data_IF_682390442770
#
_entry.id   IF_682390442770
#
_cell.length_a   1.000
_cell.length_b   1.000
_cell.length_c   1.000
_cell.angle_alpha   90.00
_cell.angle_beta   90.00
_cell.angle_gamma   90.00
#
_symmetry.space_group_name_H-M   'P 1'
#
loop_
_entity.id
_entity.type
_entity.pdbx_description
1 polymer ?
#
# COMPACT_ATOMS: atom_id res chain seq x y z
N UNK A 1 -20.82 37.92 2.86
CA UNK A 1 -20.87 37.96 3.78
C UNK A 1 -22.29 37.07 4.13
N UNK A 2 -21.81 35.68 4.42
CA UNK A 2 -22.87 34.87 5.01
C UNK A 2 -23.67 35.38 5.95
N UNK A 3 -24.84 35.10 6.09
CA UNK A 3 -25.79 35.94 7.06
C UNK A 3 -26.74 34.85 8.06
N UNK A 4 -25.94 33.66 7.90
CA UNK A 4 -26.93 32.72 8.64
C UNK A 4 -25.91 32.21 10.19
N UNK A 5 -26.60 31.38 10.77
CA UNK A 5 -25.90 31.54 12.11
C UNK A 5 -24.60 29.88 11.62
N UNK A 6 -25.02 29.19 10.91
CA UNK A 6 -24.31 28.01 10.28
C UNK A 6 -22.67 29.20 9.56
N UNK A 7 -23.16 30.02 9.14
CA UNK A 7 -21.66 30.37 8.01
C UNK A 7 -20.98 31.21 8.99
N UNK A 8 -21.39 31.43 9.79
CA UNK A 8 -20.22 32.13 11.01
C UNK A 8 -19.73 31.09 11.65
N UNK A 9 -20.09 29.87 11.94
CA UNK A 9 -19.51 28.81 12.90
C UNK A 9 -18.21 28.37 11.23
N UNK A 10 -19.14 27.93 10.25
CA UNK A 10 -18.38 27.51 9.20
C UNK A 10 -17.13 28.84 8.58
N UNK A 11 -17.44 29.74 8.92
CA UNK A 11 -15.96 31.18 8.62
C UNK A 11 -15.40 30.62 10.01
N UNK A 12 -15.46 30.63 11.18
CA UNK A 12 -14.75 30.21 12.14
C UNK A 12 -13.95 29.27 12.43
N UNK A 13 -14.53 27.85 11.75
CA UNK A 13 -13.70 26.89 11.01
C UNK A 13 -12.65 27.06 10.70
N UNK A 14 -13.33 27.75 8.92
CA UNK A 14 -11.95 27.49 8.06
C UNK A 14 -11.06 29.24 8.68
N UNK A 15 -11.54 30.31 9.39
CA UNK A 15 -10.26 30.76 9.99
C UNK A 15 -9.32 29.92 11.02
N UNK A 16 -9.70 28.95 11.58
CA UNK A 16 -8.88 28.14 12.46
C UNK A 16 -7.83 27.34 11.75
N UNK A 17 -8.89 27.18 10.90
CA UNK A 17 -7.79 25.98 9.85
C UNK A 17 -6.75 26.66 9.07
N UNK A 18 -7.14 27.67 8.52
CA UNK A 18 -5.80 28.77 7.91
C UNK A 18 -4.55 29.01 9.10
N UNK A 19 -5.31 29.50 9.91
CA UNK A 19 -4.19 29.96 11.48
C UNK A 19 -3.99 28.59 11.45
N UNK A 20 -3.81 27.38 11.70
CA UNK A 20 -3.22 26.30 12.06
C UNK A 20 -2.23 25.65 10.83
N UNK A 21 -2.39 26.17 9.31
CA UNK A 21 -1.89 25.92 8.34
C UNK A 21 -0.60 26.48 8.04
N UNK A 22 -0.59 27.75 8.42
CA UNK A 22 0.14 29.00 8.62
C UNK A 22 1.42 29.05 9.33
N UNK A 23 1.19 27.86 10.40
CA UNK A 23 2.17 28.06 11.84
C UNK A 23 3.52 27.65 11.15
N UNK A 24 3.27 26.72 10.18
CA UNK A 24 4.59 26.01 9.50
C UNK A 24 5.11 25.95 8.29
N UNK A 25 4.43 27.26 7.89
CA UNK A 25 5.02 28.12 6.58
C UNK A 25 5.78 28.89 6.57
N UNK A 26 7.17 28.61 6.18
CA UNK A 26 8.00 29.42 6.00
C UNK A 26 7.78 30.83 4.67
N UNK A 27 7.06 32.01 5.08
CA UNK A 27 6.18 32.48 4.12
C UNK A 27 6.64 34.57 4.84
N UNK A 28 7.11 35.33 3.73
CA UNK A 28 7.50 36.67 4.27
C UNK A 28 6.26 37.34 4.57
N UNK A 29 5.27 37.13 3.52
CA UNK A 29 3.78 37.71 4.03
C UNK A 29 2.90 36.95 5.23
N UNK A 30 3.31 36.17 5.77
CA UNK A 30 2.66 34.71 7.12
C UNK A 30 2.35 36.36 7.98
N UNK A 31 3.16 37.18 8.15
CA UNK A 31 2.48 37.94 9.67
C UNK A 31 1.75 38.84 9.09
N UNK A 32 0.86 39.11 8.19
CA UNK A 32 0.08 40.05 7.49
C UNK A 32 -1.34 39.05 7.11
N UNK A 33 -0.80 37.81 7.35
CA UNK A 33 -2.16 36.52 6.63
C UNK A 33 -2.51 36.38 8.44
N UNK A 34 -1.83 36.27 9.03
CA UNK A 34 -2.65 35.44 10.31
C UNK A 34 -2.53 37.05 10.96
N UNK A 35 -2.48 38.05 11.19
CA UNK A 35 -3.04 39.30 11.54
C UNK A 35 -4.85 39.49 10.95
N UNK A 36 -4.66 39.23 9.62
CA UNK A 36 -6.00 39.40 9.08
C UNK A 36 -6.90 38.58 9.59
N UNK A 37 -6.43 36.73 9.56
CA UNK A 37 -7.04 35.66 9.70
C UNK A 37 -7.69 35.66 11.52
N UNK A 38 -6.71 36.32 11.94
CA UNK A 38 -7.16 36.66 13.51
C UNK A 38 -8.11 37.66 13.84
N UNK A 39 -7.99 38.48 13.09
CA UNK A 39 -9.19 39.84 12.57
C UNK A 39 -10.59 39.36 12.35
N UNK A 40 -10.42 38.60 11.19
CA UNK A 40 -11.57 38.02 10.58
C UNK A 40 -12.11 36.36 12.05
N UNK A 41 -11.44 35.73 12.74
CA UNK A 41 -11.56 35.09 13.39
C UNK A 41 -12.74 36.05 14.97
N UNK A 42 -11.90 37.51 15.20
CA UNK A 42 -12.39 37.59 16.28
C UNK A 42 -13.96 38.69 15.76
N UNK A 43 -13.72 39.28 14.57
CA UNK A 43 -15.10 39.74 13.97
C UNK A 43 -16.25 39.06 13.82
N UNK A 44 -16.15 37.78 13.39
CA UNK A 44 -16.94 36.51 13.93
C UNK A 44 -17.60 35.95 15.02
N UNK A 45 -16.62 35.74 16.12
CA UNK A 45 -17.02 36.03 17.57
C UNK A 45 -17.39 36.86 18.10
N UNK A 46 -17.32 38.42 17.77
CA UNK A 46 -18.29 39.45 17.85
C UNK A 46 -19.52 39.01 17.21
N UNK A 47 -19.80 38.39 16.09
CA UNK A 47 -21.31 38.60 15.44
C UNK A 47 -21.61 37.08 16.49
N UNK A 48 -21.15 36.70 16.71
CA UNK A 48 -21.94 35.47 17.90
C UNK A 48 -21.73 35.64 19.18
N UNK A 49 -21.87 37.17 19.47
CA UNK A 49 -21.85 37.90 21.08
C UNK A 49 -20.66 37.01 22.04
N UNK A 50 -19.58 36.09 21.22
CA UNK A 50 -18.47 35.23 22.15
C UNK A 50 -17.32 35.96 22.47
N UNK A 51 -17.89 37.75 23.25
CA UNK A 51 -16.88 39.06 23.33
C UNK A 51 -15.07 38.37 24.13
N UNK A 52 -15.69 37.49 24.89
CA UNK A 52 -14.30 37.13 25.64
C UNK A 52 -12.91 35.85 24.56
N UNK A 53 -13.34 35.79 23.92
CA UNK A 53 -12.92 35.05 22.63
C UNK A 53 -12.62 35.66 21.79
N UNK A 54 -13.34 36.56 21.00
CA UNK A 54 -12.72 37.55 20.15
C UNK A 54 -11.76 38.57 20.25
N UNK A 55 -12.14 38.90 21.71
CA UNK A 55 -10.36 39.59 22.61
C UNK A 55 -9.21 38.84 22.67
N UNK A 56 -9.66 37.53 22.53
CA UNK A 56 -8.03 36.69 22.39
C UNK A 56 -7.42 36.92 21.11
N UNK A 57 -8.89 36.87 20.21
CA UNK A 57 -8.18 36.87 18.56
C UNK A 57 -7.70 38.11 18.38
N UNK A 58 -8.64 39.25 18.68
CA UNK A 58 -7.61 40.41 18.54
C UNK A 58 -6.69 41.20 19.22
N UNK A 59 -6.34 40.55 20.60
CA UNK A 59 -4.89 40.75 20.89
C UNK A 59 -3.85 39.37 20.17
N UNK A 60 -4.26 38.52 19.89
CA UNK A 60 -3.80 37.67 18.28
C UNK A 60 -2.86 38.11 17.41
N UNK A 61 -3.99 39.06 16.88
CA UNK A 61 -3.65 39.95 15.57
C UNK A 61 -2.96 40.83 15.83
N UNK A 62 -3.34 41.53 16.56
CA UNK A 62 -1.85 42.58 17.17
C UNK A 62 -0.70 41.94 17.76
N UNK A 63 -0.25 40.96 17.82
CA UNK A 63 0.73 40.55 18.55
C UNK A 63 1.57 40.12 16.83
N UNK A 64 0.47 39.86 15.95
CA UNK A 64 1.20 39.54 14.74
C UNK A 64 1.51 40.59 14.05
N UNK A 65 0.64 42.39 14.37
CA UNK A 65 0.80 43.40 13.63
C UNK A 65 2.19 43.80 14.70
N UNK A 66 2.45 43.88 15.50
CA UNK A 66 3.89 43.93 15.92
C UNK A 66 5.05 43.16 15.72
N UNK A 67 4.86 41.93 15.08
CA UNK A 67 5.88 41.38 14.61
C UNK A 67 6.14 41.60 12.72
N UNK A 68 4.89 42.37 12.41
CA UNK A 68 5.30 42.45 10.80
C UNK A 68 5.85 44.19 10.97
N UNK A 69 5.52 44.89 11.92
CA UNK A 69 6.24 46.27 12.06
C UNK A 69 7.63 46.12 12.41
N UNK A 70 8.55 45.03 13.01
CA UNK A 70 9.29 45.14 13.29
C UNK A 70 10.61 44.42 12.67
N UNK A 71 9.62 43.75 11.49
CA UNK A 71 10.11 43.23 10.37
C UNK A 71 10.91 44.12 9.59
N UNK A 72 12.27 43.95 9.78
CA UNK A 72 13.29 45.10 8.54
C UNK A 72 13.03 44.81 7.15
N UNK A 73 13.03 43.62 6.98
CA UNK A 73 12.80 43.31 5.45
C UNK A 73 11.41 43.18 4.51
N UNK A 74 10.24 42.97 5.23
CA UNK A 74 8.77 43.47 4.75
C UNK A 74 7.45 44.12 5.38
N UNK A 75 7.67 45.15 5.99
CA UNK A 75 6.97 45.82 6.37
C UNK A 75 5.72 46.94 5.98
N UNK A 76 4.90 45.92 5.30
CA UNK A 76 3.57 46.38 4.91
C UNK A 76 2.65 46.97 6.19
N UNK A 77 3.20 48.23 6.59
CA UNK A 77 2.64 48.87 8.03
C UNK A 77 1.24 49.44 7.22
N UNK A 78 0.78 49.53 6.45
CA UNK A 78 -0.47 50.48 6.15
C UNK A 78 -1.38 49.41 6.53
N UNK A 79 -1.10 48.10 6.11
CA UNK A 79 -2.37 47.12 6.13
C UNK A 79 -1.98 46.49 7.77
N UNK A 80 -1.41 46.68 8.38
CA UNK A 80 -1.22 46.85 10.25
C UNK A 80 -2.03 47.45 10.66
N UNK A 81 -2.28 48.87 9.77
CA UNK A 81 -2.77 49.83 10.71
C UNK A 81 -4.50 49.57 10.13
N UNK A 82 -4.47 49.48 9.04
CA UNK A 82 -6.14 48.89 8.79
C UNK A 82 -6.42 47.83 9.65
N UNK A 83 -5.60 46.75 9.57
CA UNK A 83 -6.26 45.59 10.65
C UNK A 83 -6.73 46.50 12.10
N UNK A 84 -5.61 47.38 12.90
CA UNK A 84 -5.80 48.14 13.86
C UNK A 84 -7.27 48.57 13.89
N UNK A 85 -7.75 49.68 12.77
CA UNK A 85 -9.02 50.41 12.22
C UNK A 85 -9.90 49.14 12.19
N UNK A 86 -10.03 48.51 11.80
CA UNK A 86 -10.91 47.60 11.80
C UNK A 86 -11.33 46.57 13.30
N UNK A 87 -10.31 46.59 14.28
CA UNK A 87 -10.63 46.29 15.31
C UNK A 87 -11.54 47.39 16.12
N UNK A 88 -10.57 48.62 16.03
CA UNK A 88 -11.00 49.29 16.39
C UNK A 88 -12.79 50.07 16.13
N UNK A 89 -13.05 49.75 14.79
CA UNK A 89 -14.38 49.74 14.47
C UNK A 89 -15.30 48.72 15.17
N UNK A 90 -14.83 47.73 15.20
CA UNK A 90 -15.40 46.29 15.36
C UNK A 90 -16.09 46.77 17.58
N UNK A 91 -15.38 47.33 17.99
CA UNK A 91 -15.18 47.63 19.07
C UNK A 91 -16.03 49.10 19.38
N UNK A 92 -16.03 50.40 18.93
CA UNK A 92 -17.02 50.96 18.40
C UNK A 92 -18.33 50.96 18.37
N UNK A 93 -18.79 49.70 17.07
CA UNK A 93 -19.80 49.46 16.76
C UNK A 93 -20.40 48.33 17.66
N UNK A 94 -19.72 47.94 18.53
CA UNK A 94 -20.43 47.08 19.71
C UNK A 94 -20.13 47.95 21.15
N UNK A 95 -20.05 48.87 21.36
CA UNK A 95 -19.40 49.61 22.15
C UNK A 95 -18.60 48.66 23.40
N UNK A 96 -17.87 48.70 22.59
CA UNK A 96 -16.61 47.86 23.73
C UNK A 96 -15.51 48.63 24.73
N UNK A 97 -15.65 48.60 25.88
CA UNK A 97 -14.69 49.13 26.46
C UNK A 97 -13.40 49.65 26.13
N UNK A 98 -12.73 48.92 25.53
CA UNK A 98 -11.49 48.88 25.02
C UNK A 98 -11.21 49.65 23.54
N UNK A 99 -12.05 50.39 23.34
CA UNK A 99 -12.11 51.25 21.84
C UNK A 99 -11.65 51.93 21.54
N UNK A 100 -10.79 52.59 22.74
CA UNK A 100 -10.31 53.41 22.79
C UNK A 100 -8.72 53.43 22.99
N UNK A 101 -8.52 51.90 23.43
CA UNK A 101 -6.77 51.34 23.38
C UNK A 101 -6.45 51.01 22.21
N UNK A 102 -7.51 51.05 21.23
CA UNK A 102 -7.42 50.07 19.94
C UNK A 102 -7.40 51.27 19.09
N UNK A 103 -7.61 52.56 19.00
CA UNK A 103 -7.18 54.00 18.36
C UNK A 103 -6.09 54.61 19.02
N UNK A 104 -5.73 54.34 19.92
CA UNK A 104 -4.33 54.43 20.27
C UNK A 104 -3.33 53.87 19.70
N UNK A 105 -3.69 52.19 19.65
CA UNK A 105 -2.78 51.81 18.86
C UNK A 105 -2.37 52.35 17.58
N UNK A 106 -3.82 52.00 16.86
CA UNK A 106 -3.70 52.43 15.89
C UNK A 106 -2.75 54.02 15.33
N UNK A 107 -3.12 54.95 15.92
CA UNK A 107 -2.32 56.06 16.00
C UNK A 107 -0.85 56.06 16.42
N UNK A 108 -0.18 55.09 16.73
CA UNK A 108 0.70 54.64 17.26
C UNK A 108 1.74 54.45 16.01
N UNK A 109 0.73 53.57 15.14
CA UNK A 109 1.21 53.27 14.25
C UNK A 109 0.70 53.87 13.02
N UNK A 110 0.89 54.92 12.77
CA UNK A 110 0.15 55.95 11.81
C UNK A 110 1.31 57.14 12.12
N UNK A 111 1.53 57.23 13.74
CA UNK A 111 3.01 57.97 13.70
C UNK A 111 4.45 57.41 12.89
N UNK A 112 4.70 55.98 13.44
CA UNK A 112 5.35 55.02 12.92
C UNK A 112 5.36 55.22 11.12
N UNK A 113 4.27 55.15 10.73
CA UNK A 113 4.04 54.97 9.25
C UNK A 113 4.74 56.49 8.20
N UNK A 114 4.60 57.38 9.61
CA UNK A 114 5.09 58.90 9.10
C UNK A 114 6.08 59.03 8.98
N UNK A 115 6.89 58.09 9.57
CA UNK A 115 8.69 57.94 9.74
C UNK A 115 8.90 57.82 9.25
N UNK A 116 8.69 56.45 7.74
CA UNK A 116 8.73 55.64 6.96
C UNK A 116 9.76 56.68 5.99
N UNK A 117 10.75 56.01 4.88
CA UNK A 117 11.21 56.53 3.82
C UNK A 117 10.71 56.96 2.84
N UNK A 118 9.30 56.37 2.65
CA UNK A 118 8.58 56.47 1.25
C UNK A 118 7.31 56.30 1.73
N UNK A 119 6.49 57.20 2.74
CA UNK A 119 5.09 56.77 2.87
C UNK A 119 3.98 56.80 2.00
N UNK A 120 2.85 56.45 1.62
CA UNK A 120 1.96 56.84 0.50
C UNK A 120 1.28 58.21 1.31
N UNK A 121 1.88 59.47 0.81
CA UNK A 121 0.86 60.88 1.59
C UNK A 121 -0.27 60.75 1.33
N UNK A 122 -1.41 60.21 0.43
CA UNK A 122 -2.33 60.34 0.17
C UNK A 122 -3.16 59.77 1.46
N UNK A 123 -2.47 58.26 1.18
CA UNK A 123 -3.15 57.09 2.82
C UNK A 123 -2.70 57.74 3.78
N UNK A 124 -1.78 58.48 4.20
CA UNK A 124 -1.13 58.62 5.39
C UNK A 124 -1.88 59.92 6.03
N UNK A 125 -2.53 60.64 4.81
CA UNK A 125 -3.62 61.53 5.34
C UNK A 125 -5.04 61.30 5.55
N UNK A 126 -5.54 60.25 4.80
CA UNK A 126 -6.59 59.34 5.30
C UNK A 126 -6.45 58.46 6.93
N UNK A 127 -5.23 57.93 6.45
CA UNK A 127 -5.15 57.41 8.05
C UNK A 127 -5.34 58.03 9.49
N UNK A 128 -4.71 59.43 9.21
CA UNK A 128 -4.91 60.17 10.05
C UNK A 128 -5.92 61.31 10.52
N UNK A 129 -6.68 61.30 9.56
CA UNK A 129 -8.06 61.43 9.29
C UNK A 129 -9.53 60.82 10.73
N UNK A 130 -8.69 59.31 9.83
CA UNK A 130 -9.41 58.18 10.10
C UNK A 130 -9.35 58.24 11.93
N UNK A 131 -8.38 58.66 12.37
CA UNK A 131 -8.06 58.47 13.83
C UNK A 131 -8.21 59.72 14.71
N UNK A 132 -8.78 60.88 14.23
CA UNK A 132 -9.53 61.83 14.62
C UNK A 132 -11.27 61.52 14.35
N UNK A 133 -11.63 60.72 13.51
CA UNK A 133 -12.94 60.27 13.57
C UNK A 133 -13.30 59.31 14.78
N UNK A 134 -12.34 58.16 14.62
CA UNK A 134 -12.35 56.91 16.11
C UNK A 134 -12.45 57.58 17.12
N UNK A 135 -11.39 58.54 17.71
CA UNK A 135 -11.33 59.60 18.54
C UNK A 135 -13.12 60.14 19.18
N UNK A 136 -13.11 60.86 18.41
CA UNK A 136 -14.69 61.36 17.98
C UNK A 136 -15.55 60.75 18.74
N UNK A 137 -16.11 59.23 17.83
CA UNK A 137 -16.86 58.20 18.18
C UNK A 137 -16.31 57.64 19.94
N UNK A 138 -15.23 57.40 20.49
CA UNK A 138 -14.71 57.10 21.49
C UNK A 138 -15.26 57.72 22.32
N UNK A 139 -15.08 59.22 21.83
CA UNK A 139 -15.45 60.35 23.30
C UNK A 139 -16.67 60.31 23.21
N UNK A 140 -17.64 60.23 22.12
CA UNK A 140 -19.30 60.37 22.36
C UNK A 140 -19.57 58.95 23.01
N UNK A 141 -19.32 57.53 23.03
CA UNK A 141 -19.11 57.16 23.87
C UNK A 141 -19.07 56.81 25.03
N UNK A 142 -18.30 57.55 25.53
CA UNK A 142 -17.84 57.58 26.83
C UNK A 142 -18.25 59.02 27.44
N UNK A 143 -19.25 59.50 26.80
CA UNK A 143 -20.06 60.71 27.25
C UNK A 143 -19.62 62.31 27.18
N UNK A 144 -17.93 61.99 27.05
CA UNK A 144 -17.27 62.94 26.89
C UNK A 144 -17.14 64.01 25.19
N UNK A 145 -18.56 64.60 24.77
CA UNK A 145 -19.07 65.34 24.02
C UNK A 145 -18.05 66.46 23.71
N UNK A 146 -18.15 67.10 24.42
CA UNK A 146 -17.07 68.75 24.00
C UNK A 146 -15.63 67.87 23.29
N UNK A 147 -15.09 67.10 23.78
CA UNK A 147 -14.14 66.33 22.99
C UNK A 147 -14.21 65.59 21.66
N UNK A 148 -15.50 64.59 21.72
CA UNK A 148 -16.04 64.07 21.03
C UNK A 148 -16.18 65.42 19.37
N UNK A 149 -16.91 66.88 19.70
CA UNK A 149 -17.22 67.65 18.89
C UNK A 149 -15.34 67.90 17.98
N UNK A 150 -14.68 68.69 19.33
CA UNK A 150 -13.20 69.18 18.81
C UNK A 150 -12.73 67.85 17.77
N UNK A 151 -12.80 66.80 17.85
CA UNK A 151 -11.82 65.52 17.35
C UNK A 151 -12.96 65.50 16.09
N UNK A 152 -14.24 65.78 16.08
CA UNK A 152 -15.00 65.57 14.52
C UNK A 152 -14.77 66.75 14.02
N UNK A 153 -14.55 67.93 14.79
CA UNK A 153 -14.54 69.27 13.64
C UNK A 153 -12.87 69.46 13.00
N UNK A 154 -11.91 68.64 14.01
CA UNK A 154 -10.73 68.25 13.19
C UNK A 154 -10.63 66.96 11.99
N UNK A 155 -11.75 66.88 12.45
CA UNK A 155 -11.79 65.14 10.97
C UNK A 155 -12.03 65.88 9.85
N UNK A 156 -13.32 67.25 9.80
CA UNK A 156 -13.93 67.55 8.88
C UNK A 156 -13.09 68.61 8.30
N UNK A 157 -12.01 69.42 9.05
CA UNK A 157 -11.05 69.84 8.33
C UNK A 157 -10.12 69.04 7.05
N UNK A 158 -10.28 67.34 7.24
CA UNK A 158 -9.31 66.94 6.55
C UNK A 158 -9.85 67.02 5.07
N UNK A 159 -8.95 66.68 3.91
CA UNK A 159 -9.22 66.43 2.62
C UNK A 159 -10.18 65.21 2.68
N UNK A 160 -9.81 64.19 3.35
CA UNK A 160 -10.90 63.46 3.27
C UNK A 160 -12.55 63.51 3.97
N UNK A 161 -12.38 63.66 5.43
CA UNK A 161 -13.52 63.78 5.63
C UNK A 161 -14.31 64.87 4.85
N UNK A 162 -14.23 65.43 3.52
CA UNK A 162 -14.53 66.54 2.65
C UNK A 162 -15.21 65.40 1.70
N UNK A 163 -14.84 64.19 1.52
CA UNK A 163 -15.68 63.08 0.22
C UNK A 163 -16.40 62.87 0.59
N UNK A 164 -17.08 62.07 -0.07
CA UNK A 164 -18.82 61.43 0.77
C UNK A 164 -17.96 60.42 1.23
N UNK A 165 -17.39 59.35 1.05
CA UNK A 165 -16.80 58.19 1.52
C UNK A 165 -16.30 58.68 3.10
N UNK A 166 -15.93 59.92 3.17
CA UNK A 166 -15.40 60.63 4.26
C UNK A 166 -16.88 60.70 5.66
N UNK A 167 -17.76 61.84 4.43
CA UNK A 167 -19.05 62.22 5.52
C UNK A 167 -19.65 60.69 5.99
N UNK A 168 -19.65 59.96 4.78
CA UNK A 168 -20.30 58.77 5.02
C UNK A 168 -19.67 57.98 6.50
N UNK A 169 -18.33 57.78 6.26
CA UNK A 169 -17.66 56.90 7.30
C UNK A 169 -17.85 58.03 9.18
N UNK A 170 -18.23 59.36 8.75
CA UNK A 170 -18.66 60.28 10.19
C UNK A 170 -19.72 60.13 10.13
N UNK A 171 -21.36 59.27 9.53
CA UNK A 171 -22.43 59.23 10.13
C UNK A 171 -22.46 58.43 11.42
N UNK A 172 -21.81 57.51 12.12
CA UNK A 172 -21.69 57.27 13.18
C UNK A 172 -22.03 57.78 14.44
N UNK A 173 -20.22 59.08 13.96
CA UNK A 173 -20.61 60.01 15.31
C UNK A 173 -22.23 60.95 15.60
N UNK A 174 -22.41 61.39 14.15
CA UNK A 174 -23.48 62.08 13.66
C UNK A 174 -24.84 61.74 14.31
N UNK A 175 -25.04 60.55 14.32
CA UNK A 175 -26.04 59.92 14.95
C UNK A 175 -25.91 59.53 16.47
N UNK A 176 -25.11 59.52 16.91
CA UNK A 176 -24.80 59.41 18.46
C UNK A 176 -24.55 60.44 18.84
N UNK A 177 -24.05 61.83 18.52
CA UNK A 177 -24.11 63.16 18.87
C UNK A 177 -25.55 63.41 18.41
N UNK A 178 -26.58 62.89 18.18
CA UNK A 178 -27.88 63.01 17.84
C UNK A 178 -28.36 64.45 16.77
N UNK A 179 -27.11 64.53 15.54
CA UNK A 179 -26.82 65.41 14.72
C UNK A 179 -27.22 64.67 13.37
N UNK A 180 -29.08 64.54 13.52
CA UNK A 180 -29.56 63.32 12.81
C UNK A 180 -29.66 64.09 10.99
N UNK A 181 -30.06 65.65 11.13
CA UNK A 181 -30.32 65.94 9.85
C UNK A 181 -29.01 65.45 8.80
N UNK A 182 -27.92 66.35 9.63
CA UNK A 182 -26.82 65.97 8.81
C UNK A 182 -26.20 64.33 8.39
N UNK A 183 -26.67 63.54 9.50
CA UNK A 183 -26.33 62.03 8.86
C UNK A 183 -27.56 61.84 7.71
N UNK A 184 -28.77 61.98 8.09
CA UNK A 184 -30.35 61.81 6.69
C UNK A 184 -29.59 62.37 5.11
N UNK A 185 -28.37 63.47 5.01
CA UNK A 185 -28.10 64.46 3.87
C UNK A 185 -27.01 63.47 3.60
N UNK A 186 -26.42 63.12 4.54
CA UNK A 186 -25.26 62.40 3.83
C UNK A 186 -25.60 60.55 2.97
N UNK A 187 -26.22 60.43 3.96
CA UNK A 187 -26.84 59.10 3.61
C UNK A 187 -27.69 58.92 2.38
N UNK A 188 -28.81 60.61 2.19
CA UNK A 188 -29.27 60.68 0.71
C UNK A 188 -28.49 60.90 -0.15
N UNK A 189 -26.81 61.33 0.05
CA UNK A 189 -26.66 61.53 -0.89
C UNK A 189 -25.94 60.24 -1.45
N UNK A 190 -25.39 59.28 -0.72
CA UNK A 190 -24.76 57.71 -0.54
C UNK A 190 -25.95 56.93 -1.48
N UNK A 191 -27.27 57.21 -1.60
CA UNK A 191 -28.07 56.73 -1.97
C UNK A 191 -28.28 57.33 -3.08
N UNK A 192 -27.73 58.32 -3.33
CA UNK A 192 -27.83 58.98 -5.33
C UNK A 192 -26.58 57.97 -5.73
N UNK A 193 -25.68 58.25 -5.14
CA UNK A 193 -24.22 57.72 -5.94
C UNK A 193 -24.64 56.32 -6.49
N UNK A 194 -25.11 55.49 -5.14
CA UNK A 194 -25.34 54.09 -5.49
C UNK A 194 -26.33 53.59 -6.24
N UNK A 195 -26.69 55.03 -6.91
CA UNK A 195 -28.24 54.92 -7.98
C UNK A 195 -27.56 55.11 -9.25
N UNK A 196 -26.77 55.63 -9.02
CA UNK A 196 -26.07 56.80 -10.31
C UNK A 196 -25.13 55.69 -10.91
N UNK A 197 -24.40 55.07 -10.15
CA UNK A 197 -23.70 53.90 -10.27
C UNK A 197 -24.22 52.04 -10.60
N UNK A 198 -25.25 52.42 -10.75
CA UNK A 198 -26.33 50.77 -11.16
C UNK A 198 -26.03 49.68 -10.04
N UNK A 199 -25.70 50.10 -8.82
CA UNK A 199 -25.51 49.14 -7.88
C UNK A 199 -26.72 48.65 -7.39
N UNK A 200 -26.93 47.00 -7.41
CA UNK A 200 -28.21 47.08 -6.55
C UNK A 200 -28.10 46.80 -5.27
N UNK A 201 -29.01 47.11 -4.29
CA UNK A 201 -29.13 47.09 -2.97
C UNK A 201 -29.61 45.32 -2.62
N UNK A 202 -28.79 45.32 -1.26
CA UNK A 202 -29.31 43.85 -0.60
C UNK A 202 -29.44 43.38 0.44
N UNK A 203 -29.44 42.68 1.52
CA UNK A 203 -29.72 42.70 2.75
C UNK A 203 -28.84 43.07 3.57
N UNK A 204 -27.41 43.07 2.96
CA UNK A 204 -26.40 43.89 3.98
C UNK A 204 -26.32 45.70 3.92
N UNK A 205 -26.68 46.38 2.16
CA UNK A 205 -27.17 46.96 2.70
C UNK A 205 -27.78 47.92 3.12
N UNK A 206 -29.28 47.45 3.21
CA UNK A 206 -30.65 47.61 4.23
C UNK A 206 -29.76 47.93 5.70
N UNK A 207 -29.02 47.13 6.19
CA UNK A 207 -28.00 47.47 7.26
C UNK A 207 -27.48 48.36 7.49
N UNK A 208 -26.86 48.54 6.60
CA UNK A 208 -25.40 49.66 6.68
C UNK A 208 -25.93 50.96 6.14
N UNK A 209 -26.83 50.94 5.09
CA UNK A 209 -26.96 52.26 4.66
C UNK A 209 -28.68 52.82 4.72
N UNK A 210 -29.52 51.84 4.27
CA UNK A 210 -31.17 52.66 4.41
C UNK A 210 -32.07 52.26 5.82
N UNK A 211 -31.49 51.37 6.73
CA UNK A 211 -32.21 51.48 8.16
C UNK A 211 -31.69 52.45 8.63
N UNK A 212 -29.59 52.85 8.88
CA UNK A 212 -29.31 54.17 9.43
C UNK A 212 -29.84 55.21 8.83
N UNK A 213 -30.18 55.38 7.22
CA UNK A 213 -30.85 56.56 6.78
C UNK A 213 -32.43 57.11 6.80
N UNK A 214 -33.54 55.85 7.12
CA UNK A 214 -34.45 55.72 7.61
C UNK A 214 -34.30 56.37 9.38
N UNK A 215 -33.27 55.45 10.03
CA UNK A 215 -33.44 56.44 11.78
C UNK A 215 -32.76 57.59 11.73
N UNK A 216 -32.28 57.73 10.84
CA UNK A 216 -31.56 59.66 10.87
C UNK A 216 -32.94 60.10 10.34
N UNK A 217 -33.55 60.25 9.26
CA UNK A 217 -35.31 60.63 8.40
C UNK A 217 -35.88 61.16 9.84
N UNK A 218 -36.00 59.95 10.56
CA UNK A 218 -36.99 59.96 11.34
C UNK A 218 -36.97 60.82 12.54
N UNK A 219 -35.55 60.56 13.46
CA UNK A 219 -35.26 61.55 14.49
C UNK A 219 -35.06 62.70 13.90
N UNK A 220 -34.70 63.05 12.67
CA UNK A 220 -34.71 64.30 12.53
C UNK A 220 -35.86 64.82 12.59
N UNK A 221 -37.20 64.15 12.44
CA UNK A 221 -38.73 64.73 11.85
C UNK A 221 -39.14 65.08 10.68
N UNK A 222 -37.93 64.39 9.45
CA UNK A 222 -38.43 64.14 8.35
C UNK A 222 -39.60 62.98 8.11
N UNK A 223 -40.83 62.88 8.48
CA UNK A 223 -41.73 62.01 8.51
C UNK A 223 -41.81 61.18 6.97
N UNK A 224 -41.99 61.98 5.79
CA UNK A 224 -42.35 61.84 4.85
C UNK A 224 -40.69 60.88 4.26
N UNK A 225 -39.76 61.47 4.60
CA UNK A 225 -38.84 60.81 3.77
C UNK A 225 -38.13 59.55 4.32
N UNK A 226 -38.48 59.40 6.00
CA UNK A 226 -38.94 58.30 6.68
C UNK A 226 -39.49 57.35 6.24
N UNK A 227 -40.93 57.82 5.74
CA UNK A 227 -41.87 56.44 5.54
C UNK A 227 -41.11 55.94 4.13
N UNK A 228 -40.99 56.69 3.27
CA UNK A 228 -40.52 56.45 1.99
C UNK A 228 -39.31 55.35 1.75
N UNK A 229 -38.10 55.99 2.67
CA UNK A 229 -36.82 55.06 2.92
C UNK A 229 -37.20 53.50 3.30
N UNK A 230 -38.63 53.62 4.21
CA UNK A 230 -38.90 52.49 5.03
C UNK A 230 -39.70 51.46 3.86
N UNK A 231 -40.31 52.06 2.82
CA UNK A 231 -41.13 51.36 1.64
C UNK A 231 -40.08 50.84 0.59
N UNK A 232 -38.70 51.30 0.59
CA UNK A 232 -37.70 50.83 -0.01
C UNK A 232 -36.67 50.12 0.59
N UNK A 233 -36.89 49.91 2.02
CA UNK A 233 -36.30 48.88 3.02
C UNK A 233 -37.20 47.42 2.42
N UNK A 234 -38.72 47.89 2.16
CA UNK A 234 -39.65 46.36 2.24
C UNK A 234 -39.48 46.11 0.88
N UNK A 235 -39.25 46.86 0.33
CA UNK A 235 -38.61 46.32 -1.44
C UNK A 235 -37.78 45.65 -2.02
N UNK A 236 -36.73 46.42 -1.06
CA UNK A 236 -35.56 46.04 -1.35
C UNK A 236 -35.00 44.48 -0.62
N UNK A 237 -35.68 44.60 1.24
CA UNK A 237 -35.50 43.15 1.63
C UNK A 237 -36.62 42.20 0.90
N UNK A 238 -37.59 42.06 0.23
CA UNK A 238 -38.33 41.38 -0.50
C UNK A 238 -37.71 40.64 -1.75
N UNK A 239 -37.07 41.41 -2.67
CA UNK A 239 -36.30 41.55 -3.78
C UNK A 239 -35.39 40.70 -3.26
N UNK A 240 -34.33 41.11 -2.63
CA UNK A 240 -32.69 40.54 -1.77
C UNK A 240 -33.28 39.34 -1.35
N UNK A 241 -34.30 39.31 -0.31
CA UNK A 241 -34.30 37.91 0.06
C UNK A 241 -34.49 36.65 -0.87
N UNK A 242 -35.40 36.80 -2.35
CA UNK A 242 -35.60 36.14 -2.88
C UNK A 242 -34.38 35.83 -3.74
N UNK A 243 -33.39 36.62 -4.00
CA UNK A 243 -31.80 36.55 -5.08
C UNK A 243 -31.39 35.54 -3.66
N UNK A 244 -31.56 35.70 -2.66
CA UNK A 244 -30.46 35.15 -1.51
C UNK A 244 -30.76 33.83 -1.58
N UNK A 245 -32.13 33.40 -1.20
CA UNK A 245 -33.15 31.95 -1.56
C UNK A 245 -32.54 31.50 -3.08
N UNK A 246 -32.42 32.10 -4.00
CA UNK A 246 -31.84 31.26 -5.60
C UNK A 246 -30.63 31.07 -5.14
N UNK A 247 -29.77 32.25 -4.95
CA UNK A 247 -28.07 31.85 -4.84
C UNK A 247 -27.78 30.61 -3.94
N UNK A 248 -29.15 30.40 -2.96
CA UNK A 248 -28.71 29.66 -1.66
C UNK A 248 -29.08 28.16 -2.42
N UNK A 249 -29.77 28.20 -3.10
CA UNK A 249 -30.51 27.26 -3.78
C UNK A 249 -29.60 26.42 -4.67
N UNK A 250 -28.73 27.76 -5.37
CA UNK A 250 -27.73 27.09 -6.76
C UNK A 250 -26.62 26.45 -6.07
N UNK A 251 -26.16 27.08 -4.76
CA UNK A 251 -25.22 26.58 -3.71
C UNK A 251 -25.30 25.56 -3.21
N UNK A 252 -26.50 24.93 -2.94
CA UNK A 252 -26.95 23.81 -2.57
C UNK A 252 -26.71 22.86 -3.90
N UNK A 253 -27.71 23.02 -4.53
CA UNK A 253 -27.19 22.08 -6.37
C UNK A 253 -26.15 22.07 -6.27
N UNK A 254 -24.71 22.64 -6.24
CA UNK A 254 -23.54 22.38 -6.39
C UNK A 254 -22.51 21.77 -5.66
N UNK A 255 -22.97 22.14 -4.44
CA UNK A 255 -22.44 21.00 -3.46
C UNK A 255 -23.55 19.89 -3.78
N UNK A 256 -24.58 19.39 -3.65
CA UNK A 256 -25.12 17.88 -4.00
C UNK A 256 -24.43 17.24 -5.18
N UNK A 257 -23.86 17.99 -6.08
CA UNK A 257 -23.65 17.59 -7.61
C UNK A 257 -22.17 17.02 -7.00
N UNK A 258 -21.14 17.88 -6.70
CA UNK A 258 -19.83 17.84 -6.17
C UNK A 258 -20.12 16.56 -5.15
N UNK A 259 -20.93 16.10 -3.75
CA UNK A 259 -21.15 15.40 -3.19
C UNK A 259 -20.81 13.85 -3.87
N UNK A 260 -22.12 14.25 -5.08
CA UNK A 260 -22.63 12.72 -6.26
C UNK A 260 -21.28 12.49 -6.91
N UNK A 261 -20.49 13.49 -7.43
CA UNK A 261 -18.90 13.45 -8.28
C UNK A 261 -17.89 12.45 -7.10
N UNK A 262 -18.24 13.12 -5.65
CA UNK A 262 -17.10 12.61 -5.17
C UNK A 262 -16.80 11.36 -4.49
N UNK A 263 -18.31 10.83 -4.38
CA UNK A 263 -19.04 9.25 -3.94
C UNK A 263 -18.62 8.54 -5.20
N UNK A 264 -19.02 9.16 -6.39
CA UNK A 264 -18.84 8.02 -7.64
C UNK A 264 -17.31 8.03 -8.07
N UNK A 265 -16.29 9.07 -7.43
CA UNK A 265 -15.16 9.14 -7.92
C UNK A 265 -14.38 7.66 -6.64
N UNK A 266 -15.31 7.72 -5.25
CA UNK A 266 -14.79 6.87 -4.62
C UNK A 266 -15.41 5.75 -4.96
N UNK A 267 -16.21 5.21 -4.86
CA UNK A 267 -17.05 4.18 -5.86
C UNK A 267 -16.33 3.59 -7.06
N UNK A 268 -15.99 4.23 -8.16
CA UNK A 268 -14.73 3.97 -8.97
C UNK A 268 -13.43 3.39 -8.72
N UNK A 269 -12.90 4.67 -7.52
CA UNK A 269 -11.63 4.02 -6.78
C UNK A 269 -11.57 2.78 -6.16
N UNK A 270 -12.73 2.81 -5.59
CA UNK A 270 -12.92 0.66 -4.95
C UNK A 270 -12.91 -0.11 -6.07
N UNK A 271 -13.42 0.16 -6.97
CA UNK A 271 -13.86 -1.17 -8.06
C UNK A 271 -12.14 -0.84 -8.66
N UNK A 272 -11.54 -0.10 -8.49
CA UNK A 272 -10.40 -0.08 -9.20
C UNK A 272 -9.35 -1.03 -8.57
N UNK A 273 -9.57 -0.35 -7.06
CA UNK A 273 -8.73 -1.30 -6.21
C UNK A 273 -8.70 -2.86 -6.44
N UNK A 274 -9.75 -3.12 -6.29
CA UNK A 274 -10.11 -4.21 -6.21
C UNK A 274 -10.01 -4.94 -7.30
N UNK A 275 -10.24 -4.72 -9.10
CA UNK A 275 -10.14 -5.02 -9.88
C UNK A 275 -8.22 -5.33 -10.15
N UNK A 276 -7.45 -4.51 -9.47
CA UNK A 276 -5.84 -4.38 -9.59
C UNK A 276 -5.72 -5.11 -8.18
N UNK A 277 -6.05 -5.53 -7.46
CA UNK A 277 -6.05 -6.57 -6.54
C UNK A 277 -6.05 -7.80 -7.03
N UNK A 278 -7.27 -8.04 -7.97
CA UNK A 278 -7.33 -9.77 -8.52
C UNK A 278 -6.45 -9.41 -9.42
N UNK A 279 -6.22 -8.78 -10.24
CA UNK A 279 -4.97 -8.86 -11.27
C UNK A 279 -3.91 -8.89 -10.79
N UNK A 280 -3.58 -8.79 -9.79
CA UNK A 280 -1.89 -8.96 -9.26
C UNK A 280 -1.67 -10.78 -8.96
N UNK A 281 -3.12 -10.41 -7.82
CA UNK A 281 -3.25 -12.47 -7.46
C UNK A 281 -3.30 -13.39 -8.87
N UNK A 282 -4.03 -12.99 -10.07
CA UNK A 282 -3.96 -13.88 -11.13
C UNK A 282 -2.74 -13.74 -11.65
N UNK A 283 -2.42 -12.80 -12.03
CA UNK A 283 -0.79 -12.82 -12.58
C UNK A 283 0.27 -13.66 -11.54
N UNK A 284 0.68 -13.27 -10.30
CA UNK A 284 1.24 -13.46 -9.22
C UNK A 284 0.83 -15.67 -9.35
N UNK A 285 -0.54 -15.59 -9.30
CA UNK A 285 -0.49 -17.92 -9.47
C UNK A 285 -0.10 -17.58 -10.84
N UNK A 286 -0.16 -17.03 -11.99
CA UNK A 286 0.56 -17.74 -13.44
C UNK A 286 1.65 -17.59 -13.15
N UNK A 287 2.21 -16.91 -12.42
CA UNK A 287 3.98 -16.99 -12.55
C UNK A 287 4.17 -18.08 -11.47
N UNK A 288 3.94 -18.45 -10.55
CA UNK A 288 3.74 -19.59 -9.28
C UNK A 288 3.62 -21.02 -10.22
N UNK A 289 2.92 -21.02 -10.88
CA UNK A 289 2.47 -22.21 -11.97
C UNK A 289 3.66 -21.95 -12.77
N UNK A 290 4.20 -21.32 -13.47
CA UNK A 290 5.04 -21.25 -14.67
C UNK A 290 6.73 -21.69 -13.87
N UNK A 291 6.59 -21.17 -12.49
CA UNK A 291 7.86 -21.84 -11.79
C UNK A 291 8.20 -23.04 -11.39
N UNK A 292 6.72 -23.48 -10.95
CA UNK A 292 6.37 -24.58 -10.62
C UNK A 292 7.15 -25.63 -11.33
N UNK A 293 5.93 -25.49 -12.75
CA UNK A 293 6.25 -25.99 -14.08
C UNK A 293 7.79 -26.27 -14.36
N UNK A 294 8.16 -25.70 -14.80
CA UNK A 294 9.36 -25.06 -15.13
C UNK A 294 10.34 -26.24 -13.99
N UNK A 295 10.04 -25.93 -12.57
CA UNK A 295 10.78 -27.15 -11.47
C UNK A 295 10.51 -28.29 -12.07
N UNK A 296 9.27 -28.56 -12.20
CA UNK A 296 9.56 -29.77 -12.23
C UNK A 296 9.70 -30.91 -13.54
N UNK A 297 9.92 -29.73 -14.13
CA UNK A 297 10.34 -29.88 -15.67
C UNK A 297 11.95 -30.62 -15.85
N UNK A 298 13.14 -29.34 -14.69
CA UNK A 298 13.90 -29.48 -14.54
C UNK A 298 14.16 -30.84 -14.46
N UNK A 299 13.64 -31.03 -12.67
CA UNK A 299 13.79 -32.61 -11.98
C UNK A 299 13.14 -33.83 -12.63
N UNK A 300 12.48 -33.25 -13.76
CA UNK A 300 12.25 -34.87 -14.69
C UNK A 300 13.48 -35.29 -15.27
N UNK A 301 14.16 -33.71 -15.67
CA UNK A 301 15.51 -34.28 -16.55
C UNK A 301 15.83 -34.48 -16.32
N UNK A 302 16.67 -34.08 -14.72
CA UNK A 302 17.44 -34.53 -13.84
C UNK A 302 17.70 -35.93 -13.48
N UNK A 303 16.26 -36.85 -13.32
CA UNK A 303 15.81 -37.97 -13.19
C UNK A 303 16.00 -39.06 -14.24
N UNK A 304 15.74 -38.26 -15.45
CA UNK A 304 16.07 -39.05 -16.76
C UNK A 304 17.04 -39.54 -17.04
N UNK A 305 18.34 -38.14 -16.71
CA UNK A 305 19.44 -38.53 -16.81
C UNK A 305 19.98 -39.55 -16.10
N UNK A 306 19.87 -39.47 -14.32
CA UNK A 306 19.55 -40.46 -13.31
C UNK A 306 19.33 -42.16 -13.72
N UNK A 307 18.49 -41.88 -14.20
CA UNK A 307 18.17 -43.30 -14.56
C UNK A 307 19.24 -43.98 -15.76
N UNK A 308 19.33 -42.93 -17.14
CA UNK A 308 20.36 -43.71 -17.63
C UNK A 308 21.52 -44.16 -17.45
N UNK A 309 22.20 -43.26 -16.46
CA UNK A 309 23.54 -43.54 -15.61
C UNK A 309 23.40 -44.98 -15.10
N UNK A 310 22.63 -45.15 -14.55
CA UNK A 310 22.02 -46.49 -13.51
C UNK A 310 21.59 -47.28 -14.30
N UNK A 311 20.80 -47.31 -15.70
CA UNK A 311 20.71 -48.13 -15.92
C UNK A 311 22.24 -49.05 -17.11
N UNK A 312 23.10 -47.66 -17.77
CA UNK A 312 24.30 -48.16 -18.67
C UNK A 312 25.32 -49.23 -17.38
N UNK A 313 25.36 -48.69 -16.16
CA UNK A 313 25.68 -49.13 -15.52
C UNK A 313 25.73 -50.68 -14.71
N UNK A 314 24.22 -50.86 -14.82
CA UNK A 314 23.74 -51.93 -14.74
C UNK A 314 24.02 -53.21 -15.68
N UNK A 315 23.95 -52.48 -16.81
CA UNK A 315 24.51 -53.49 -18.13
C UNK A 315 25.65 -53.80 -17.77
N UNK A 316 26.74 -52.50 -18.02
CA UNK A 316 28.29 -52.68 -17.92
C UNK A 316 28.46 -53.83 -16.78
N UNK A 317 27.65 -53.69 -15.52
CA UNK A 317 28.44 -54.64 -14.69
C UNK A 317 27.95 -56.13 -14.42
N UNK A 318 26.78 -56.32 -15.18
CA UNK A 318 25.97 -57.55 -15.26
C UNK A 318 27.28 -58.56 -16.42
N UNK A 319 27.30 -57.54 -17.51
CA UNK A 319 28.47 -57.79 -18.65
C UNK A 319 30.03 -58.29 -18.17
N UNK A 320 30.26 -57.48 -17.28
CA UNK A 320 31.83 -57.48 -16.33
C UNK A 320 31.35 -59.08 -15.84
N UNK A 321 30.54 -60.08 -15.14
CA UNK A 321 30.00 -60.35 -14.44
C UNK A 321 30.37 -61.77 -15.40
N UNK A 322 29.40 -61.62 -16.76
CA UNK A 322 29.35 -62.85 -17.26
C UNK A 322 30.23 -63.03 -17.82
N UNK A 323 31.23 -61.86 -18.44
CA UNK A 323 32.90 -62.46 -19.17
C UNK A 323 33.77 -62.91 -18.16
N UNK A 324 34.02 -62.68 -16.83
CA UNK A 324 34.16 -63.05 -15.50
C UNK A 324 34.11 -64.30 -15.22
N UNK A 325 32.62 -64.60 -15.41
CA UNK A 325 32.54 -65.97 -15.36
C UNK A 325 32.78 -67.39 -16.68
N UNK A 326 32.63 -66.79 -17.56
CA UNK A 326 33.74 -67.23 -19.12
C UNK A 326 34.59 -67.54 -18.83
N UNK A 327 35.52 -66.08 -18.30
CA UNK A 327 37.06 -66.35 -18.39
C UNK A 327 37.26 -67.31 -16.89
N UNK A 328 36.51 -67.79 -15.84
CA UNK A 328 36.64 -68.28 -15.16
C UNK A 328 36.98 -69.99 -15.46
N UNK A 329 35.47 -70.09 -16.16
CA UNK A 329 35.27 -71.43 -16.78
C UNK A 329 36.42 -72.01 -17.68
N UNK A 330 36.55 -70.90 -18.29
CA UNK A 330 38.01 -71.13 -19.37
C UNK A 330 39.57 -71.71 -19.16
N UNK A 331 39.98 -70.55 -17.65
CA UNK A 331 40.47 -70.78 -17.12
C UNK A 331 40.94 -72.76 -16.40
N UNK A 332 39.77 -73.10 -15.90
CA UNK A 332 39.37 -74.12 -15.28
C UNK A 332 39.28 -75.35 -16.71
N UNK A 333 39.04 -75.08 -17.41
CA UNK A 333 39.51 -76.21 -18.59
C UNK A 333 40.61 -75.83 -18.89
N UNK A 334 41.33 -74.96 -18.79
CA UNK A 334 42.78 -75.06 -19.22
C UNK A 334 43.95 -75.65 -18.14
N UNK A 335 43.47 -75.36 -16.80
CA UNK A 335 43.81 -75.91 -15.76
C UNK A 335 43.70 -77.71 -15.40
N UNK A 336 42.55 -78.34 -15.84
CA UNK A 336 42.12 -79.50 -16.43
C UNK A 336 42.82 -80.18 -17.43
N UNK A 337 42.80 -79.33 -18.81
CA UNK A 337 43.95 -79.80 -19.64
C UNK A 337 45.11 -79.77 -19.90
N UNK A 338 45.64 -79.15 -18.69
CA UNK A 338 47.11 -79.22 -18.35
C UNK A 338 47.33 -80.09 -17.22
N UNK A 339 46.47 -80.78 -16.53
CA UNK A 339 46.42 -81.99 -15.52
C UNK A 339 46.39 -82.93 -16.12
N UNK A 340 45.59 -83.43 -17.10
CA UNK A 340 45.89 -84.17 -18.05
C UNK A 340 46.22 -84.37 -18.98
N UNK A 341 47.95 -83.35 -19.54
CA UNK A 341 48.87 -83.31 -19.84
C UNK A 341 49.72 -84.12 -18.94
N UNK A 342 49.75 -83.20 -17.92
CA UNK A 342 50.50 -84.15 -16.84
C UNK A 342 50.42 -85.86 -16.51
N UNK A 343 49.21 -86.16 -16.37
CA UNK A 343 49.06 -87.14 -16.03
C UNK A 343 49.01 -88.33 -17.14
N UNK A 344 49.01 -88.12 -18.32
CA UNK A 344 49.22 -88.35 -19.81
C UNK A 344 51.04 -89.28 -20.14
N UNK A 345 51.85 -88.29 -19.67
CA UNK A 345 53.40 -89.07 -19.56
C UNK A 345 53.62 -89.98 -18.49
N UNK A 346 52.78 -90.23 -17.39
CA UNK A 346 53.23 -91.12 -16.57
C UNK A 346 52.44 -92.41 -16.49
N UNK A 347 51.67 -92.92 -17.37
CA UNK A 347 51.09 -93.98 -17.01
C UNK A 347 50.83 -95.08 -18.31
N UNK A 348 50.99 -96.31 -17.95
CA UNK A 348 51.09 -97.47 -18.88
C UNK A 348 49.50 -97.85 -19.29
N UNK A 349 49.40 -98.59 -20.06
CA UNK A 349 47.69 -98.40 -20.48
C UNK A 349 47.24 -99.70 -19.56
N UNK A 350 46.14 -99.32 -19.21
CA UNK A 350 45.06 -100.49 -18.93
C UNK A 350 43.53 -99.80 -18.77
N UNK A 351 43.04 -100.14 -19.55
CA UNK A 351 41.69 -100.40 -19.22
C UNK A 351 40.63 -99.29 -17.88
N UNK A 352 39.44 -98.87 -18.48
CA UNK A 352 38.14 -99.07 -17.82
C UNK A 352 37.49 -97.39 -17.60
N UNK A 353 36.24 -97.56 -18.17
CA UNK A 353 35.12 -97.18 -18.06
C UNK A 353 35.01 -96.67 -16.68
N UNK A 354 35.13 -95.31 -16.17
CA UNK A 354 34.29 -94.61 -15.38
C UNK A 354 33.98 -93.47 -15.38
N UNK A 355 32.72 -93.52 -15.68
CA UNK A 355 31.66 -92.21 -14.89
C UNK A 355 31.78 -92.18 -13.70
N UNK A 356 32.29 -90.89 -13.18
CA UNK A 356 32.34 -90.66 -11.80
C UNK A 356 31.22 -89.97 -11.57
N UNK A 357 30.76 -90.87 -10.88
CA UNK A 357 29.72 -90.89 -9.60
C UNK A 357 30.25 -90.76 -8.43
N UNK A 358 30.21 -89.16 -8.15
CA UNK A 358 30.95 -88.80 -7.02
C UNK A 358 29.32 -89.24 -5.92
N UNK A 359 29.32 -90.36 -5.26
CA UNK A 359 28.08 -90.81 -4.29
C UNK A 359 28.14 -90.89 -2.86
N UNK A 360 29.66 -89.88 -2.81
CA UNK A 360 29.88 -90.19 -0.92
C UNK A 360 30.51 -87.88 -0.99
N UNK A 361 28.88 -87.34 -0.65
CA UNK A 361 29.29 -85.71 -0.49
C UNK A 361 29.37 -85.85 1.07
N UNK A 362 29.59 -87.22 1.87
CA UNK A 362 30.11 -86.55 3.27
C UNK A 362 31.80 -86.55 3.36
N UNK A 363 32.23 -86.21 2.87
CA UNK A 363 33.76 -86.11 2.85
C UNK A 363 34.27 -84.71 1.79
N UNK A 364 33.50 -84.34 1.84
CA UNK A 364 33.36 -82.60 1.05
C UNK A 364 33.37 -81.76 2.34
N UNK A 365 34.29 -80.84 2.22
CA UNK A 365 33.95 -79.59 2.88
C UNK A 365 33.30 -78.80 2.53
N UNK A 366 32.23 -77.90 3.08
CA UNK A 366 31.24 -77.10 3.56
C UNK A 366 31.77 -76.12 1.97
N UNK A 367 32.47 -75.23 1.66
CA UNK A 367 33.18 -74.72 0.82
C UNK A 367 33.21 -75.61 -0.76
N UNK A 368 33.72 -76.84 -0.77
CA UNK A 368 33.45 -77.51 -2.13
C UNK A 368 32.32 -77.81 -2.37
N UNK A 369 31.20 -78.42 -1.31
CA UNK A 369 30.04 -78.72 -1.60
C UNK A 369 29.59 -77.45 -2.32
N UNK A 370 29.63 -75.69 -1.25
CA UNK A 370 28.95 -75.08 -2.45
C UNK A 370 29.37 -74.60 -3.89
N UNK A 371 30.80 -75.28 -3.94
CA UNK A 371 30.86 -75.04 -5.28
C UNK A 371 30.45 -76.02 -5.93
N UNK A 372 30.66 -77.27 -6.08
CA UNK A 372 29.41 -78.45 -6.66
C UNK A 372 28.07 -77.70 -6.62
N UNK A 373 27.40 -77.60 -5.87
CA UNK A 373 25.72 -76.88 -5.77
C UNK A 373 25.76 -75.82 -6.43
N UNK A 374 26.33 -74.78 -6.63
CA UNK A 374 26.54 -73.66 -7.31
C UNK A 374 26.46 -74.36 -8.73
N UNK A 375 27.42 -74.80 -8.74
CA UNK A 375 27.93 -75.24 -10.57
C UNK A 375 26.50 -76.38 -11.14
N UNK A 376 25.79 -77.26 -10.14
CA UNK A 376 24.49 -77.50 -10.33
C UNK A 376 23.43 -76.85 -10.81
N UNK A 377 23.14 -75.67 -10.15
CA UNK A 377 22.24 -74.74 -10.19
C UNK A 377 22.45 -73.94 -11.57
N UNK A 378 23.88 -73.11 -11.47
CA UNK A 378 24.19 -72.50 -13.11
C UNK A 378 24.11 -73.09 -13.87
N UNK A 379 24.52 -74.41 -14.50
CA UNK A 379 24.98 -75.27 -15.49
C UNK A 379 23.54 -75.38 -15.64
N UNK A 380 22.64 -76.39 -15.00
CA UNK A 380 21.66 -76.39 -15.26
C UNK A 380 20.33 -75.48 -15.25
N UNK A 381 20.50 -74.11 -15.05
CA UNK A 381 19.78 -73.51 -15.24
C UNK A 381 18.90 -73.56 -13.96
N UNK A 382 19.03 -74.47 -13.25
CA UNK A 382 17.61 -74.36 -11.91
C UNK A 382 16.92 -73.71 -11.70
N UNK A 383 17.39 -72.50 -11.05
CA UNK A 383 17.20 -70.85 -10.94
C UNK A 383 16.01 -70.66 -11.57
N UNK A 384 15.65 -71.30 -12.87
CA UNK A 384 14.36 -70.20 -13.73
C UNK A 384 13.62 -71.23 -13.47
N UNK A 385 13.02 -72.34 -12.84
CA UNK A 385 12.58 -72.67 -12.57
C UNK A 385 11.94 -72.71 -11.02
N UNK A 386 10.06 -72.01 -11.64
CA UNK A 386 9.50 -71.12 -10.21
C UNK A 386 9.65 -71.58 -9.01
N UNK A 387 9.34 -72.85 -9.17
CA UNK A 387 9.39 -73.80 -7.62
C UNK A 387 10.78 -74.44 -7.28
N UNK A 388 11.75 -73.81 -8.20
CA UNK A 388 13.29 -74.00 -7.43
C UNK A 388 13.67 -73.79 -5.89
N UNK A 389 13.86 -74.48 -5.29
CA UNK A 389 14.16 -74.18 -3.56
C UNK A 389 14.98 -75.31 -2.90
N UNK A 390 14.88 -75.09 -1.66
CA UNK A 390 15.84 -76.08 -0.92
C UNK A 390 15.22 -77.78 -1.49
N UNK A 391 14.37 -77.39 -0.90
CA UNK A 391 13.59 -78.83 -1.44
C UNK A 391 14.08 -80.04 -2.51
N UNK A 392 14.50 -79.02 -3.71
CA UNK A 392 14.73 -79.41 -5.23
C UNK A 392 16.08 -80.26 -5.20
N UNK A 393 16.82 -79.23 -4.21
CA UNK A 393 18.50 -80.01 -4.11
C UNK A 393 18.16 -81.18 -3.57
N UNK A 394 17.42 -81.06 -2.17
CA UNK A 394 17.45 -82.11 -1.43
C UNK A 394 16.99 -83.47 -1.81
N UNK A 395 16.42 -83.50 -2.69
CA UNK A 395 15.30 -84.34 -3.85
C UNK A 395 16.42 -84.84 -5.08
N UNK A 396 17.56 -84.04 -5.85
CA UNK A 396 18.44 -84.22 -6.61
C UNK A 396 19.89 -84.92 -5.84
N UNK A 397 20.18 -84.42 -4.82
CA UNK A 397 21.90 -84.53 -4.20
C UNK A 397 20.98 -85.57 -3.09
N UNK A 398 19.99 -85.99 -2.32
CA UNK A 398 20.22 -86.86 -0.77
C UNK A 398 20.68 -85.80 0.16
N UNK A 399 21.10 -84.76 0.11
CA UNK A 399 21.62 -83.45 1.20
C UNK A 399 20.73 -83.47 2.38
N UNK A 400 20.80 -83.27 3.55
CA UNK A 400 19.92 -82.77 4.56
C UNK A 400 19.73 -81.37 4.79
N UNK A 401 18.81 -80.97 5.01
CA UNK A 401 18.57 -79.34 4.80
C UNK A 401 19.87 -78.52 5.68
N UNK A 402 19.95 -78.96 6.46
CA UNK A 402 21.49 -78.17 7.37
C UNK A 402 22.42 -78.35 6.73
N UNK A 403 22.98 -79.33 5.65
CA UNK A 403 23.86 -79.65 5.09
C UNK A 403 24.18 -78.75 3.88
N UNK A 404 22.94 -78.10 3.44
CA UNK A 404 23.12 -77.27 2.18
C UNK A 404 22.68 -76.08 2.42
N UNK A 405 22.27 -75.44 4.04
CA UNK A 405 22.00 -74.60 4.81
C UNK A 405 23.61 -74.07 5.24
N UNK A 406 24.52 -74.97 5.77
CA UNK A 406 26.01 -74.35 5.53
C UNK A 406 26.69 -74.69 4.54
N UNK A 407 26.96 -75.21 3.75
CA UNK A 407 27.43 -74.80 2.54
C UNK A 407 26.88 -73.26 1.86
N UNK A 408 25.84 -73.02 1.84
CA UNK A 408 25.66 -71.79 1.46
C UNK A 408 26.08 -70.60 2.25
N UNK A 409 25.67 -70.80 3.84
CA UNK A 409 26.36 -69.94 5.01
C UNK A 409 27.94 -69.38 5.05
N UNK A 410 29.07 -70.93 4.47
CA UNK A 410 30.33 -70.70 4.15
C UNK A 410 30.92 -70.36 2.56
N UNK A 411 30.40 -70.87 1.86
CA UNK A 411 30.87 -70.69 0.17
C UNK A 411 30.76 -69.54 -0.23
N UNK A 412 29.13 -68.36 0.19
CA UNK A 412 28.71 -67.82 -0.51
C UNK A 412 28.46 -66.17 0.19
N UNK A 413 29.50 -66.02 0.69
CA UNK A 413 29.79 -64.54 1.96
C UNK A 413 28.62 -64.31 2.31
N UNK A 414 27.96 -65.80 3.40
CA UNK A 414 26.82 -65.65 4.24
C UNK A 414 25.15 -65.68 3.64
N UNK A 415 25.11 -65.33 2.21
CA UNK A 415 23.98 -65.42 1.18
C UNK A 415 23.24 -66.81 1.33
N UNK A 416 21.96 -66.70 1.95
CA UNK A 416 21.41 -67.75 2.34
C UNK A 416 20.86 -68.28 0.32
N UNK A 417 20.57 -69.83 0.47
CA UNK A 417 20.15 -69.78 -1.00
C UNK A 417 19.07 -69.35 -2.03
N UNK A 418 18.10 -68.93 -0.66
CA UNK A 418 16.78 -68.21 -1.71
C UNK A 418 17.37 -66.75 -1.93
N UNK A 419 18.46 -66.10 -1.47
CA UNK A 419 19.09 -64.70 -1.91
C UNK A 419 19.82 -65.01 -2.91
N UNK A 420 21.07 -66.28 -2.96
CA UNK A 420 21.11 -66.64 -4.06
C UNK A 420 20.63 -66.60 -5.44
N UNK A 421 19.34 -67.84 -5.27
CA UNK A 421 19.00 -68.05 -6.66
C UNK A 421 18.48 -66.82 -7.39
N UNK A 422 17.88 -65.72 -6.08
CA UNK A 422 16.75 -64.48 -6.17
C UNK A 422 17.99 -63.68 -7.11
N UNK A 423 19.35 -63.14 -6.64
CA UNK A 423 20.52 -62.96 -7.54
C UNK A 423 21.00 -63.20 -8.90
N UNK A 424 20.56 -64.45 -8.65
CA UNK A 424 20.66 -65.12 -10.30
C UNK A 424 19.83 -65.01 -11.16
N UNK A 425 18.66 -64.74 -11.00
CA UNK A 425 17.41 -64.71 -11.44
C UNK A 425 17.40 -63.20 -11.73
N UNK A 426 17.73 -62.25 -11.20
CA UNK A 426 18.01 -60.50 -11.52
C UNK A 426 18.76 -60.59 -12.52
N UNK A 427 20.07 -61.28 -12.36
CA UNK A 427 21.27 -60.72 -13.05
C UNK A 427 20.68 -61.58 -14.84
N UNK A 428 19.81 -62.71 -14.34
CA UNK A 428 19.60 -63.50 -15.68
C UNK A 428 18.55 -62.34 -16.87
N UNK A 429 17.48 -61.87 -15.53
CA UNK A 429 16.43 -60.71 -15.74
C UNK A 429 16.88 -59.52 -16.40
N UNK A 430 18.11 -58.67 -16.31
CA UNK A 430 18.92 -58.04 -17.14
C UNK A 430 19.03 -58.03 -18.39
N UNK A 431 20.39 -59.45 -18.21
CA UNK A 431 20.91 -60.13 -19.76
C UNK A 431 19.70 -60.39 -20.34
N UNK A 432 18.63 -60.94 -20.24
CA UNK A 432 17.26 -60.97 -20.99
C UNK A 432 16.89 -59.99 -21.46
N UNK A 433 16.41 -58.59 -20.47
CA UNK A 433 16.03 -57.75 -21.61
C UNK A 433 16.84 -57.16 -22.43
N UNK A 434 18.22 -56.75 -22.34
CA UNK A 434 19.40 -56.58 -22.91
C UNK A 434 19.05 -57.60 -24.58
N UNK A 435 19.25 -58.75 -23.89
CA UNK A 435 19.06 -59.27 -25.91
C UNK A 435 17.96 -59.65 -26.60
N UNK A 436 16.48 -59.40 -25.58
CA UNK A 436 15.18 -59.73 -25.74
C UNK A 436 14.34 -58.41 -26.08
N UNK A 437 14.95 -57.18 -26.28
CA UNK A 437 14.23 -55.81 -25.76
C UNK A 437 12.35 -56.08 -25.54
N UNK A 438 12.01 -56.85 -26.88
CA UNK A 438 10.65 -56.80 -26.97
C UNK A 438 9.79 -57.46 -25.96
N UNK A 439 10.19 -58.44 -25.08
CA UNK A 439 9.69 -58.97 -24.43
C UNK A 439 8.80 -57.82 -23.05
N UNK A 440 7.86 -57.94 -22.72
CA UNK A 440 7.14 -57.38 -21.48
C UNK A 440 7.83 -57.40 -20.38
N UNK A 441 7.74 -57.04 -19.36
CA UNK A 441 7.92 -57.03 -17.95
C UNK A 441 7.17 -58.30 -16.91
N UNK A 442 6.37 -58.29 -17.67
CA UNK A 442 5.84 -59.72 -17.31
C UNK A 442 6.69 -61.22 -17.82
N UNK A 443 6.65 -61.42 -19.07
CA UNK A 443 7.65 -62.23 -20.14
C UNK A 443 8.77 -62.16 -19.36
N UNK A 444 9.51 -61.28 -19.11
CA UNK A 444 10.57 -61.47 -18.20
C UNK A 444 10.65 -61.88 -16.92
N UNK A 445 9.86 -61.32 -16.14
CA UNK A 445 9.73 -61.75 -15.07
C UNK A 445 9.27 -63.81 -14.88
N UNK A 446 8.48 -64.12 -15.72
CA UNK A 446 8.15 -65.51 -16.03
C UNK A 446 9.31 -66.43 -16.38
N UNK A 447 10.13 -65.67 -17.10
CA UNK A 447 11.33 -66.46 -18.09
C UNK A 447 12.64 -66.12 -17.20
N UNK A 448 12.81 -65.56 -16.19
CA UNK A 448 13.67 -65.31 -15.21
C UNK A 448 13.22 -66.02 -13.83
N UNK A 449 12.11 -66.68 -14.14
CA UNK A 449 12.43 -67.59 -13.25
C UNK A 449 11.30 -67.01 -11.67
N UNK A 450 10.65 -65.93 -11.67
CA UNK A 450 9.97 -65.11 -10.76
C UNK A 450 8.32 -65.83 -11.06
N UNK A 451 7.80 -66.31 -9.84
CA UNK A 451 6.40 -66.42 -9.56
C UNK A 451 5.68 -65.51 -9.31
N UNK A 452 5.58 -64.26 -9.50
CA UNK A 452 5.04 -63.07 -9.96
C UNK A 452 5.75 -62.16 -10.54
N UNK A 453 4.91 -61.15 -11.32
CA UNK A 453 5.56 -59.75 -11.76
C UNK A 453 5.71 -58.62 -10.51
N UNK A 454 5.25 -58.51 -9.52
CA UNK A 454 5.17 -57.86 -8.73
C UNK A 454 6.44 -57.91 -7.79
N UNK A 455 6.54 -59.00 -7.37
CA UNK A 455 8.32 -59.84 -6.71
C UNK A 455 8.98 -59.38 -7.62
N UNK A 456 9.14 -59.83 -8.74
CA UNK A 456 10.01 -59.44 -9.81
C UNK A 456 10.49 -58.06 -9.49
N UNK A 457 9.32 -56.85 -9.66
CA UNK A 457 9.62 -55.83 -9.76
C UNK A 457 10.10 -55.41 -8.63
N UNK A 458 9.70 -55.63 -7.32
CA UNK A 458 10.13 -55.65 -5.53
C UNK A 458 11.38 -55.84 -5.75
N UNK A 459 11.68 -56.39 -6.16
CA UNK A 459 13.36 -57.22 -5.83
C UNK A 459 14.42 -56.07 -7.06
N UNK A 460 13.78 -56.29 -8.05
CA UNK A 460 14.67 -55.80 -9.39
C UNK A 460 14.90 -54.22 -8.50
N UNK A 461 13.78 -53.61 -8.33
CA UNK A 461 13.93 -51.99 -7.62
C UNK A 461 15.06 -52.44 -6.52
N UNK A 462 14.99 -53.04 -5.66
CA UNK A 462 15.90 -53.34 -4.03
C UNK A 462 16.61 -53.62 -4.39
N UNK A 463 17.34 -54.16 -5.68
CA UNK A 463 19.03 -54.29 -6.27
C UNK A 463 19.24 -53.74 -6.89
N UNK A 464 18.58 -52.88 -8.38
CA UNK A 464 19.29 -52.12 -9.00
C UNK A 464 18.97 -50.22 -8.80
N UNK A 465 18.09 -50.34 -7.74
CA UNK A 465 17.61 -48.64 -7.22
C UNK A 465 16.69 -48.09 -8.22
N UNK A 466 16.24 -48.80 -9.60
CA UNK A 466 14.81 -48.64 -10.60
C UNK A 466 13.88 -49.66 -10.77
N UNK A 467 12.89 -49.92 -11.50
CA UNK A 467 12.12 -50.60 -11.96
C UNK A 467 12.40 -50.94 -13.27
N UNK A 468 12.25 -52.55 -13.49
CA UNK A 468 12.07 -53.42 -14.86
C UNK A 468 11.70 -52.38 -15.89
N UNK A 469 10.56 -52.00 -15.62
CA UNK A 469 10.24 -50.99 -16.86
C UNK A 469 11.12 -49.60 -17.12
N UNK A 470 11.38 -48.98 -15.88
CA UNK A 470 12.16 -47.58 -16.06
C UNK A 470 13.35 -48.42 -17.10
N UNK A 471 14.08 -49.47 -16.11
CA UNK A 471 15.26 -49.45 -16.69
C UNK A 471 15.37 -50.03 -18.84
N UNK A 472 14.01 -50.92 -18.77
CA UNK A 472 13.70 -51.05 -20.22
C UNK A 472 13.52 -50.27 -20.64
N UNK A 473 12.88 -48.95 -20.51
CA UNK A 473 12.70 -47.83 -21.05
C UNK A 473 13.80 -47.18 -21.62
N UNK A 474 14.53 -46.94 -20.41
CA UNK A 474 16.12 -46.14 -20.88
C UNK A 474 17.06 -47.05 -21.49
N UNK A 475 17.21 -48.23 -21.59
CA UNK A 475 18.47 -49.17 -22.96
C UNK A 475 17.35 -49.23 -23.87
N UNK A 476 15.82 -48.91 -24.11
CA UNK A 476 15.97 -49.15 -25.28
C UNK A 476 15.73 -47.81 -26.04
N UNK A 477 16.03 -46.45 -25.55
CA UNK A 477 16.06 -45.21 -26.01
C UNK A 477 17.46 -44.84 -26.30
N UNK A 478 18.45 -45.92 -26.19
CA UNK A 478 19.75 -45.37 -26.22
C UNK A 478 20.37 -46.14 -27.58
#
# INVERSE_FOLDING_TARGET
MLTTDRDYDNAMRTALLLIDKQKDVDNPYRPVELQTLYLSLGDTQIMLERYDEAKKSYDDAYLWVLRTVNDSTNRPIAASIQTLENIAVSHINHHLNEAGVWVDRMDSLVTIYDKEPKPIEKELKTLRALVWLHRAQVYQMNGKTAEAARNYAQYMKTDFGQTLEGRINGCGYLVEARRYAEAADNYTELDRFIKDWGYEYDLETIGQNLLPKFRSNYFAGRKDSALHVAMQIAEVYDTALVRQKRSESAELATIYDTQGKERQIAEQRAQNRFVTAISIAVTTAALLILAFGLYAFLQWRITQRHNRILARQITEAVEYKEKYKELKASNRLAESTNSLKVEAETAEPNTIEAGLSITDFTTLTDEQLFLYLRDLIENAKLFLQPDFGRQSLIDRTGLSKERIGAAFAQGSDSVSLPAYVRELRLDYAVSLMNSQPDLNVEQVSQASGFTSADTFTRNFRTKYGMTPTTYKQTNNNT
#
